data_IF_578296759622
#
_entry.id   IF_578296759622
#
_cell.length_a   1.000
_cell.length_b   1.000
_cell.length_c   1.000
_cell.angle_alpha   90.00
_cell.angle_beta   90.00
_cell.angle_gamma   90.00
#
_symmetry.space_group_name_H-M   'P 1'
#
loop_
_entity.id
_entity.type
_entity.pdbx_description
1 polymer ?
#
# COMPACT_ATOMS: atom_id res chain seq x y z
N UNK A 1 -4.15 22.38 12.86
CA UNK A 1 -4.49 21.86 11.73
C UNK A 1 -3.75 21.63 10.61
N UNK A 2 -2.68 21.13 10.23
CA UNK A 2 -1.73 21.50 9.35
C UNK A 2 -0.84 20.22 9.43
N UNK A 3 -1.31 19.15 7.91
CA UNK A 3 -0.77 18.22 7.94
C UNK A 3 0.63 17.56 8.20
N UNK A 4 1.56 18.62 7.65
CA UNK A 4 3.18 18.56 7.63
C UNK A 4 3.23 18.27 9.35
N UNK A 5 2.69 19.37 10.16
CA UNK A 5 3.16 19.04 11.60
C UNK A 5 2.36 17.94 12.41
N UNK A 6 1.25 17.11 11.82
CA UNK A 6 0.89 16.25 12.15
C UNK A 6 1.18 15.13 11.79
N UNK A 7 2.07 14.93 10.55
CA UNK A 7 2.44 13.86 10.17
C UNK A 7 3.92 13.62 10.73
N UNK A 8 5.17 15.05 10.68
CA UNK A 8 6.28 15.31 11.27
C UNK A 8 6.21 14.75 12.85
N UNK A 9 5.13 14.92 13.90
CA UNK A 9 5.24 14.63 14.51
C UNK A 9 4.74 13.50 15.34
N UNK A 10 4.11 12.35 14.51
CA UNK A 10 3.50 11.21 14.28
C UNK A 10 4.63 10.57 13.87
N UNK A 11 5.89 10.67 13.14
CA UNK A 11 6.78 10.03 12.24
C UNK A 11 7.93 10.32 13.45
N UNK A 12 8.00 11.46 14.15
CA UNK A 12 9.21 11.23 15.00
C UNK A 12 8.93 10.52 15.95
N UNK A 13 7.72 10.41 16.66
CA UNK A 13 7.29 9.24 17.85
C UNK A 13 7.86 7.97 17.08
N UNK A 14 7.36 7.56 15.97
CA UNK A 14 7.25 6.25 15.47
C UNK A 14 8.97 5.91 14.37
N UNK A 15 9.50 6.71 14.19
CA UNK A 15 10.72 6.33 13.64
C UNK A 15 11.63 6.94 14.98
N UNK A 16 11.11 7.60 16.27
CA UNK A 16 12.22 7.78 16.69
C UNK A 16 12.53 6.98 18.01
N UNK A 17 11.08 6.39 18.30
CA UNK A 17 11.16 5.00 19.29
C UNK A 17 11.67 3.84 18.63
N UNK A 18 11.56 3.82 17.61
CA UNK A 18 13.01 2.37 16.69
C UNK A 18 13.97 2.92 16.94
N UNK A 19 14.33 4.13 16.60
CA UNK A 19 15.25 4.32 16.25
C UNK A 19 16.45 4.31 17.89
N UNK A 20 15.75 4.64 18.66
CA UNK A 20 16.03 4.25 20.48
C UNK A 20 16.18 3.44 20.93
N UNK A 21 14.90 2.19 20.35
CA UNK A 21 15.54 0.86 20.80
C UNK A 21 16.53 0.14 20.38
N UNK A 22 17.18 0.19 18.79
CA UNK A 22 18.27 0.09 17.70
C UNK A 22 19.58 0.68 18.30
N UNK A 23 19.46 2.10 19.56
CA UNK A 23 20.53 2.54 19.62
C UNK A 23 21.94 3.67 18.58
N UNK A 24 22.48 4.41 19.28
CA UNK A 24 22.95 5.21 18.26
C UNK A 24 24.60 4.05 17.99
N UNK A 25 24.84 3.20 18.87
CA UNK A 25 26.14 2.48 18.03
C UNK A 25 25.30 1.64 16.57
N UNK A 26 23.87 0.97 16.45
CA UNK A 26 23.55 0.89 15.05
C UNK A 26 23.96 1.41 14.10
N UNK A 27 23.44 2.66 14.45
CA UNK A 27 23.48 3.49 13.12
C UNK A 27 24.75 3.94 12.84
N UNK A 28 25.51 3.80 13.77
CA UNK A 28 26.92 4.19 14.06
C UNK A 28 27.72 2.78 12.82
N UNK A 29 27.53 1.88 13.21
CA UNK A 29 27.63 0.44 12.50
C UNK A 29 27.25 0.21 10.97
N UNK A 30 25.85 0.93 10.57
CA UNK A 30 25.22 1.06 9.63
C UNK A 30 26.04 2.29 8.76
N UNK A 31 26.62 3.05 9.16
CA UNK A 31 27.24 4.58 8.54
C UNK A 31 28.63 3.82 8.01
N UNK A 32 29.35 3.18 8.93
CA UNK A 32 30.92 2.47 8.49
C UNK A 32 30.62 1.09 7.16
N UNK A 33 29.43 0.71 7.93
CA UNK A 33 29.20 -0.63 6.18
C UNK A 33 28.46 -0.16 5.08
N UNK A 34 28.20 1.43 5.62
CA UNK A 34 27.53 2.30 3.60
C UNK A 34 28.68 2.68 3.45
N UNK A 35 30.10 2.78 4.19
CA UNK A 35 30.68 4.17 3.40
C UNK A 35 30.41 5.48 3.46
N UNK A 36 28.86 5.57 4.36
CA UNK A 36 28.70 7.18 4.53
C UNK A 36 27.86 7.12 3.61
N UNK A 37 27.12 6.46 3.28
CA UNK A 37 26.01 6.66 2.20
C UNK A 37 24.79 6.34 3.30
N UNK A 38 24.51 5.73 4.48
CA UNK A 38 22.96 5.85 4.83
C UNK A 38 23.95 5.82 6.69
N UNK A 39 22.94 5.70 7.68
CA UNK A 39 23.46 5.74 9.14
C UNK A 39 23.99 7.44 9.71
N UNK A 40 24.75 6.74 10.94
CA UNK A 40 24.88 8.27 11.81
C UNK A 40 26.69 8.58 11.82
N UNK A 41 27.40 9.97 11.73
CA UNK A 41 28.55 9.72 11.06
C UNK A 41 29.07 9.43 13.23
N UNK A 42 30.37 9.14 13.29
CA UNK A 42 30.58 8.23 14.84
C UNK A 42 29.90 9.84 15.85
N UNK A 43 30.71 10.75 15.29
CA UNK A 43 30.84 12.02 16.16
C UNK A 43 29.68 12.75 15.87
N UNK A 44 28.85 12.70 15.03
CA UNK A 44 27.35 13.23 14.72
C UNK A 44 26.10 13.58 15.59
N UNK A 45 25.31 14.27 15.94
CA UNK A 45 24.34 14.04 17.50
C UNK A 45 23.32 13.00 17.03
N UNK A 46 23.08 12.25 17.58
CA UNK A 46 21.90 11.05 17.78
C UNK A 46 20.66 11.86 17.46
N UNK A 47 20.38 12.76 18.83
CA UNK A 47 19.13 13.37 18.66
C UNK A 47 18.60 14.39 16.99
N UNK A 48 20.13 15.03 16.75
CA UNK A 48 19.18 15.08 15.52
C UNK A 48 19.06 14.46 14.18
N UNK A 49 20.02 13.85 14.48
CA UNK A 49 19.61 12.20 13.66
C UNK A 49 17.86 12.02 12.74
N UNK A 50 17.95 11.57 14.79
CA UNK A 50 16.60 10.95 14.59
C UNK A 50 15.64 11.80 14.24
N UNK A 51 16.03 13.44 14.45
CA UNK A 51 14.64 14.70 14.24
C UNK A 51 15.14 14.76 12.77
N UNK A 52 15.82 14.48 12.27
CA UNK A 52 16.02 14.99 10.68
C UNK A 52 15.78 13.97 10.03
N UNK A 53 15.99 12.62 10.44
CA UNK A 53 15.45 11.44 9.41
C UNK A 53 13.58 11.32 9.82
N UNK A 54 13.37 11.46 10.87
CA UNK A 54 12.11 11.38 11.25
C UNK A 54 11.41 12.57 10.16
N UNK A 55 11.57 13.35 10.32
CA UNK A 55 10.85 14.95 9.93
C UNK A 55 11.36 14.52 8.39
N UNK A 56 12.26 14.72 8.13
CA UNK A 56 12.78 14.13 6.55
C UNK A 56 11.43 13.03 5.87
N UNK A 57 10.62 12.72 6.57
CA UNK A 57 10.05 11.58 5.91
C UNK A 57 8.44 12.58 5.75
N UNK A 58 7.98 13.52 6.46
CA UNK A 58 7.30 14.28 6.56
C UNK A 58 7.13 15.32 5.20
N UNK A 59 8.44 15.76 4.85
CA UNK A 59 9.20 16.66 3.76
C UNK A 59 8.89 16.11 2.84
N UNK A 60 9.08 14.75 2.59
CA UNK A 60 9.30 13.31 1.30
C UNK A 60 7.82 13.36 1.21
N UNK A 61 7.12 12.94 1.58
CA UNK A 61 5.41 12.59 1.69
C UNK A 61 4.92 13.91 1.36
N UNK A 62 5.21 14.99 1.94
CA UNK A 62 4.62 16.19 0.80
C UNK A 62 5.17 16.91 -0.51
N UNK A 63 5.95 16.75 -0.57
CA UNK A 63 6.87 16.32 -1.80
C UNK A 63 6.27 15.57 -3.14
N UNK A 64 5.65 14.11 -2.38
CA UNK A 64 4.89 13.49 -3.69
C UNK A 64 3.66 13.74 -3.65
N UNK A 65 3.02 14.03 -2.31
CA UNK A 65 1.37 14.94 -2.66
C UNK A 65 1.28 15.66 -3.38
N UNK A 66 2.50 16.73 -3.70
CA UNK A 66 2.58 17.92 -4.47
C UNK A 66 2.99 17.26 -5.93
N UNK A 67 4.14 16.50 -6.12
CA UNK A 67 4.33 16.06 -7.37
C UNK A 67 3.28 15.16 -8.07
N UNK A 68 2.80 14.25 -6.99
CA UNK A 68 1.54 13.40 -7.80
C UNK A 68 0.50 14.10 -8.10
N UNK A 69 0.29 15.67 -7.68
CA UNK A 69 -0.89 16.51 -7.60
C UNK A 69 -0.97 17.12 -9.14
N UNK A 70 0.16 17.75 -9.89
CA UNK A 70 0.82 17.82 -10.85
C UNK A 70 0.61 17.01 -11.55
N UNK A 71 0.95 16.20 -11.56
CA UNK A 71 1.01 14.71 -12.48
C UNK A 71 -0.48 14.08 -12.98
N UNK A 72 -0.80 14.33 -11.77
CA UNK A 72 -2.36 13.26 -12.49
C UNK A 72 -3.24 14.63 -13.08
N UNK A 73 -2.70 15.91 -12.77
CA UNK A 73 -3.68 16.98 -13.39
C UNK A 73 -3.09 16.83 -14.79
N UNK A 74 -2.10 17.29 -14.94
CA UNK A 74 -1.75 16.76 -16.34
C UNK A 74 -2.19 15.65 -17.19
N UNK A 75 -2.02 14.26 -16.69
CA UNK A 75 -2.27 13.29 -17.14
C UNK A 75 -3.94 12.99 -17.48
N UNK A 76 -4.65 13.80 -16.68
CA UNK A 76 -6.05 13.78 -16.74
C UNK A 76 -6.40 14.69 -18.02
N UNK A 77 -5.71 16.16 -17.70
CA UNK A 77 -6.14 16.36 -19.78
C UNK A 77 -5.64 15.92 -20.54
N UNK A 78 -4.22 15.38 -20.42
CA UNK A 78 -3.72 14.54 -21.58
C UNK A 78 -4.45 13.39 -22.08
N UNK A 79 -4.92 12.81 -21.43
CA UNK A 79 -5.86 11.57 -21.51
C UNK A 79 -7.15 11.62 -22.39
N UNK A 80 -7.78 12.69 -21.94
CA UNK A 80 -8.91 13.16 -22.63
C UNK A 80 -8.76 12.83 -24.32
N UNK A 81 -7.43 13.36 -25.11
CA UNK A 81 -7.45 13.30 -26.24
C UNK A 81 -7.18 11.76 -27.14
N UNK A 82 -6.60 10.64 -25.82
CA UNK A 82 -6.58 9.45 -25.97
C UNK A 82 -7.96 8.77 -25.96
N UNK A 83 -8.69 9.13 -24.74
CA UNK A 83 -9.73 8.65 -24.80
C UNK A 83 -10.97 9.07 -26.22
N UNK A 84 -10.85 10.56 -26.71
CA UNK A 84 -12.01 10.61 -27.57
C UNK A 84 -11.48 9.60 -28.99
N UNK A 85 -10.11 9.61 -29.32
CA UNK A 85 -9.53 9.69 -30.08
C UNK A 85 -9.16 8.05 -30.72
N UNK A 86 -8.28 7.15 -29.63
CA UNK A 86 -7.55 6.06 -30.03
C UNK A 86 -8.46 5.19 -29.22
N UNK A 87 -9.13 5.41 -27.57
CA UNK A 87 -9.33 4.40 -26.85
C UNK A 87 -10.94 4.85 -25.90
N UNK A 88 -12.05 4.93 -27.11
CA UNK A 88 -12.98 5.57 -26.93
C UNK A 88 -13.62 4.83 -25.27
N UNK A 89 -13.77 5.59 -24.25
CA UNK A 89 -14.07 5.10 -22.98
C UNK A 89 -13.45 4.75 -21.88
N UNK A 90 -11.42 4.73 -22.46
CA UNK A 90 -10.57 4.23 -21.56
C UNK A 90 -10.21 5.21 -20.11
N UNK A 91 -9.87 4.44 -19.03
CA UNK A 91 -9.38 5.11 -18.24
C UNK A 91 -7.85 4.95 -17.90
N UNK A 92 -7.33 6.11 -17.53
CA UNK A 92 -5.87 5.51 -16.90
C UNK A 92 -5.78 4.81 -15.72
N UNK A 93 -4.69 4.21 -15.91
CA UNK A 93 -4.74 3.12 -14.75
C UNK A 93 -3.55 3.81 -13.96
N UNK A 94 -3.09 4.37 -12.87
CA UNK A 94 -1.99 5.10 -12.48
C UNK A 94 -1.52 4.72 -11.15
N UNK A 95 -0.48 4.80 -10.75
CA UNK A 95 0.21 4.19 -9.40
C UNK A 95 -0.88 4.75 -8.31
N UNK A 96 -0.91 3.88 -7.04
CA UNK A 96 -1.82 4.59 -6.15
C UNK A 96 -1.56 5.29 -5.11
N UNK A 97 -0.26 6.03 -5.17
CA UNK A 97 0.31 7.03 -4.52
C UNK A 97 -0.89 8.60 -5.35
N UNK A 98 -1.53 8.51 -6.11
CA UNK A 98 -2.02 9.05 -6.84
C UNK A 98 -3.15 9.62 -5.79
N UNK A 99 -3.67 8.57 -5.10
CA UNK A 99 -4.66 8.67 -4.17
C UNK A 99 -4.39 9.36 -2.75
N UNK A 100 -3.10 9.53 -2.42
CA UNK A 100 -2.52 10.24 -1.38
C UNK A 100 -3.14 11.16 -1.36
N UNK A 101 -3.14 12.35 -2.60
CA UNK A 101 -2.93 13.68 -2.70
C UNK A 101 -4.36 14.04 -2.52
N UNK A 102 -5.64 13.00 -2.38
CA UNK A 102 -7.04 13.24 -2.96
C UNK A 102 -7.68 12.81 -1.31
N UNK A 103 -7.05 12.09 -0.87
CA UNK A 103 -7.60 11.47 0.55
C UNK A 103 -7.32 12.51 1.52
N UNK A 104 -8.08 12.08 2.94
CA UNK A 104 -7.73 13.03 3.71
C UNK A 104 -6.17 12.98 4.65
N UNK A 105 -5.71 14.47 4.80
CA UNK A 105 -4.20 14.74 4.88
C UNK A 105 -3.39 13.59 6.14
N UNK A 106 -4.52 13.35 6.93
CA UNK A 106 -3.65 12.35 8.00
C UNK A 106 -3.78 10.71 7.30
N UNK A 107 -4.87 10.20 6.70
CA UNK A 107 -5.34 9.15 6.50
C UNK A 107 -3.99 8.20 6.16
N UNK A 108 -3.34 8.78 5.00
CA UNK A 108 -1.85 8.11 4.39
C UNK A 108 -1.45 7.65 5.82
N UNK A 109 -1.08 8.69 6.34
CA UNK A 109 0.30 8.32 7.68
C UNK A 109 -0.34 7.59 8.97
N UNK A 110 -2.03 7.50 9.25
CA UNK A 110 -2.57 6.44 10.22
C UNK A 110 -2.45 5.06 9.56
N UNK A 111 -2.86 4.64 8.37
CA UNK A 111 -3.02 3.66 7.35
C UNK A 111 -1.36 2.93 7.34
N UNK A 112 -0.18 3.82 7.43
CA UNK A 112 1.18 2.92 7.13
C UNK A 112 1.40 2.94 8.65
N UNK A 113 0.95 3.62 10.28
CA UNK A 113 1.16 3.55 11.25
C UNK A 113 0.90 2.03 11.62
N UNK A 114 -0.95 1.95 11.37
CA UNK A 114 -1.02 0.80 12.03
C UNK A 114 -0.90 -0.20 11.25
N UNK A 115 -0.55 -0.16 9.97
CA UNK A 115 -0.08 -1.31 8.73
C UNK A 115 1.52 -1.40 9.72
N UNK A 116 2.09 -0.93 9.70
CA UNK A 116 3.76 -0.99 10.32
C UNK A 116 3.24 -1.76 11.98
N UNK A 117 2.32 -1.22 12.50
CA UNK A 117 2.30 -2.15 14.13
C UNK A 117 1.65 -3.89 13.32
N UNK A 118 1.19 -3.70 12.35
CA UNK A 118 0.58 -5.20 12.14
C UNK A 118 1.60 -6.02 11.59
N UNK A 119 2.25 -5.63 10.97
CA UNK A 119 3.97 -5.96 10.32
C UNK A 119 4.52 -6.37 11.59
N UNK A 120 5.02 -5.61 12.15
CA UNK A 120 5.61 -5.81 13.25
C UNK A 120 5.71 -7.10 14.16
N UNK A 121 4.03 -7.42 14.96
CA UNK A 121 3.75 -8.00 15.44
C UNK A 121 3.47 -9.51 15.05
N UNK A 122 3.28 -9.01 12.98
CA UNK A 122 3.88 -10.57 12.76
C UNK A 122 4.90 -11.17 12.60
N UNK A 123 5.68 -9.78 12.60
CA UNK A 123 7.27 -10.48 12.65
C UNK A 123 7.91 -11.18 13.54
N UNK A 124 7.31 -10.35 14.94
CA UNK A 124 7.78 -11.02 16.08
C UNK A 124 6.74 -12.30 16.59
N UNK A 125 5.65 -12.45 16.09
CA UNK A 125 5.15 -13.85 16.21
C UNK A 125 5.86 -14.66 15.71
N UNK A 126 6.29 -14.61 14.27
CA UNK A 126 7.14 -15.49 13.24
C UNK A 126 8.29 -15.72 13.94
N UNK A 127 8.86 -15.33 14.82
CA UNK A 127 10.14 -15.31 15.11
C UNK A 127 9.88 -16.10 16.58
N UNK A 128 8.91 -15.64 17.43
CA UNK A 128 8.76 -16.49 18.80
C UNK A 128 8.00 -17.83 18.39
N UNK A 129 7.31 -17.98 17.55
CA UNK A 129 7.07 -19.42 16.97
C UNK A 129 7.70 -20.52 16.31
N UNK A 130 9.14 -19.60 15.83
CA UNK A 130 10.64 -20.16 15.35
C UNK A 130 9.56 -20.19 13.56
N UNK A 131 9.24 -19.65 12.86
CA UNK A 131 8.75 -20.17 11.61
C UNK A 131 10.18 -20.48 10.93
N UNK A 132 9.93 -21.43 9.71
CA UNK A 132 10.93 -21.62 9.22
C UNK A 132 11.50 -20.47 8.04
N UNK A 133 10.52 -19.51 7.89
CA UNK A 133 10.70 -18.38 7.21
C UNK A 133 10.09 -17.00 7.75
N UNK A 134 11.29 -16.57 7.77
CA UNK A 134 11.09 -14.78 8.84
C UNK A 134 10.83 -13.92 7.61
N UNK A 135 10.20 -13.35 7.50
CA UNK A 135 9.71 -11.88 6.70
C UNK A 135 10.57 -10.60 7.57
N UNK A 136 11.22 -10.23 6.40
CA UNK A 136 11.83 -8.56 6.69
C UNK A 136 11.03 -7.96 5.89
N UNK A 137 10.33 -6.64 6.86
CA UNK A 137 9.42 -5.61 6.22
C UNK A 137 9.99 -4.92 5.54
N UNK A 138 9.62 -4.84 4.23
CA UNK A 138 10.23 -3.75 3.46
C UNK A 138 9.32 -2.55 3.65
N UNK A 139 10.23 -1.47 3.38
CA UNK A 139 9.15 -0.09 3.77
C UNK A 139 8.34 -0.03 2.42
N UNK A 140 8.15 -0.62 1.06
CA UNK A 140 7.39 -0.08 -0.05
C UNK A 140 5.68 -0.97 0.40
N UNK A 141 5.58 -2.21 0.30
CA UNK A 141 4.65 -2.83 1.44
C UNK A 141 4.28 -2.17 2.11
N UNK A 142 4.93 -1.93 3.30
CA UNK A 142 4.93 -1.34 4.85
C UNK A 142 4.12 0.13 4.82
N UNK A 143 4.60 0.42 3.66
CA UNK A 143 3.75 2.34 3.60
C UNK A 143 2.74 2.26 2.35
N UNK A 144 3.47 2.07 1.19
CA UNK A 144 2.29 2.16 -0.01
C UNK A 144 1.44 1.22 0.12
N UNK A 145 0.60 -0.01 0.27
CA UNK A 145 -0.22 -0.42 0.60
C UNK A 145 -1.41 -0.48 1.80
N UNK A 146 -0.91 -0.27 2.79
CA UNK A 146 -1.31 0.32 4.18
C UNK A 146 -1.89 1.51 4.16
N UNK A 147 -1.08 2.77 3.43
CA UNK A 147 -1.64 4.14 3.12
C UNK A 147 -2.83 3.81 2.47
N UNK A 148 -2.75 2.99 0.89
CA UNK A 148 -3.73 2.80 0.23
C UNK A 148 -5.13 2.76 1.22
N UNK A 149 -4.84 1.57 1.81
CA UNK A 149 -5.78 0.63 2.67
C UNK A 149 -6.45 2.18 3.94
N UNK A 150 -5.63 2.98 4.50
CA UNK A 150 -5.67 4.06 4.84
C UNK A 150 -6.69 5.45 4.67
N UNK A 151 -6.55 5.55 3.32
CA UNK A 151 -7.26 6.32 2.18
C UNK A 151 -8.58 6.04 1.88
N UNK A 152 -8.51 4.74 1.09
CA UNK A 152 -9.92 4.25 1.16
C UNK A 152 -10.92 3.58 2.15
N UNK A 153 -10.31 3.20 3.49
CA UNK A 153 -10.70 3.06 4.83
C UNK A 153 -11.83 3.64 5.78
N UNK A 154 -10.66 5.16 5.40
CA UNK A 154 -11.26 6.35 6.18
C UNK A 154 -12.46 6.96 5.20
N UNK A 155 -12.05 7.22 3.83
CA UNK A 155 -13.09 7.88 2.78
C UNK A 155 -14.36 6.90 2.91
N UNK A 156 -14.45 5.81 3.52
CA UNK A 156 -15.63 5.01 3.73
C UNK A 156 -16.32 4.85 4.66
N UNK A 157 -15.44 4.50 5.57
CA UNK A 157 -16.02 4.24 7.31
C UNK A 157 -15.58 5.15 8.37
N UNK A 158 -14.38 6.11 7.96
CA UNK A 158 -14.04 6.68 9.10
C UNK A 158 -12.60 5.90 9.65
N UNK A 159 -11.99 7.35 10.60
CA UNK A 159 -10.67 6.95 11.12
C UNK A 159 -10.44 5.42 11.71
N UNK A 160 -11.65 4.88 12.57
CA UNK A 160 -11.42 4.33 13.30
C UNK A 160 -10.95 2.67 11.69
N UNK A 161 -12.21 2.96 10.68
CA UNK A 161 -11.51 1.88 9.81
C UNK A 161 -9.78 2.11 8.90
N UNK A 162 -9.69 3.09 9.33
CA UNK A 162 -8.43 3.65 8.85
C UNK A 162 -7.23 3.19 9.77
N UNK A 163 -7.34 2.36 10.96
CA UNK A 163 -6.50 1.86 11.70
C UNK A 163 -6.37 0.96 11.70
N UNK A 164 -8.13 -0.02 11.43
CA UNK A 164 -8.38 -1.33 12.06
C UNK A 164 -7.58 -2.53 10.79
N UNK A 165 -8.00 -1.71 9.14
CA UNK A 165 -7.64 -2.43 8.09
C UNK A 165 -6.85 -2.49 7.65
N UNK A 166 -5.55 -1.68 7.77
CA UNK A 166 -3.99 -1.45 8.06
C UNK A 166 -3.69 -2.29 8.66
N UNK A 167 -4.15 -2.18 9.81
CA UNK A 167 -3.56 -3.37 11.07
C UNK A 167 -3.53 -4.83 10.20
N UNK A 168 -5.13 -5.24 9.47
CA UNK A 168 -5.36 -6.41 9.42
C UNK A 168 -4.35 -6.46 8.41
N UNK A 169 -4.16 -5.81 7.36
CA UNK A 169 -3.48 -6.01 6.13
C UNK A 169 -1.75 -6.06 6.10
N UNK A 170 -1.08 -5.97 7.17
CA UNK A 170 0.29 -5.60 7.60
C UNK A 170 0.37 -6.93 8.40
N UNK A 171 -0.78 -7.75 9.16
CA UNK A 171 -1.19 -9.40 9.48
C UNK A 171 -0.49 -10.31 8.50
N UNK A 172 -1.58 -10.06 7.33
CA UNK A 172 -1.62 -10.69 6.26
C UNK A 172 -0.68 -10.85 5.10
N UNK A 173 0.13 -9.12 4.76
CA UNK A 173 1.17 -9.15 4.46
C UNK A 173 2.04 -10.25 4.83
N UNK A 174 2.71 -10.26 5.77
CA UNK A 174 3.48 -11.05 6.63
C UNK A 174 3.35 -12.55 6.74
N UNK A 175 1.81 -12.77 7.31
CA UNK A 175 1.71 -14.27 6.84
C UNK A 175 1.79 -14.71 6.03
N UNK A 176 0.91 -14.48 5.10
CA UNK A 176 0.70 -14.56 3.70
C UNK A 176 2.21 -14.51 3.02
N UNK A 177 3.29 -13.87 2.77
CA UNK A 177 4.63 -13.56 1.99
C UNK A 177 5.21 -14.47 2.81
N UNK A 178 4.95 -14.91 4.32
CA UNK A 178 5.67 -16.25 4.60
C UNK A 178 5.16 -17.17 4.17
N UNK A 179 4.01 -17.93 3.92
CA UNK A 179 3.27 -18.87 3.83
C UNK A 179 3.84 -19.39 2.15
N UNK A 180 3.28 -18.09 1.63
CA UNK A 180 3.32 -18.76 0.27
C UNK A 180 5.05 -18.63 -0.14
N UNK A 181 5.74 -17.81 -0.14
CA UNK A 181 7.33 -17.95 -0.26
C UNK A 181 8.00 -19.24 0.18
N UNK A 182 7.31 -19.79 1.15
CA UNK A 182 7.74 -21.20 1.58
C UNK A 182 7.36 -22.11 0.90
N UNK A 183 6.22 -21.90 0.53
CA UNK A 183 5.42 -23.37 -0.12
C UNK A 183 5.99 -23.20 -1.53
N UNK A 184 6.35 -22.33 -2.52
CA UNK A 184 6.70 -22.32 -3.47
C UNK A 184 7.91 -22.23 -3.26
N UNK A 185 8.94 -22.52 -2.54
CA UNK A 185 10.07 -22.30 -2.26
C UNK A 185 11.28 -20.61 -2.76
N UNK A 186 10.68 -19.86 -2.84
CA UNK A 186 10.59 -18.71 -3.04
C UNK A 186 11.72 -17.85 -1.76
N UNK A 187 11.00 -18.37 -0.78
CA UNK A 187 11.93 -17.83 0.37
C UNK A 187 13.63 -18.01 0.21
N UNK A 188 14.31 -19.42 -0.34
CA UNK A 188 15.61 -19.86 -0.76
C UNK A 188 15.91 -18.83 -1.15
N UNK A 189 15.62 -17.90 -1.86
CA UNK A 189 15.70 -17.04 -2.69
C UNK A 189 15.95 -15.22 -2.49
N UNK A 190 15.29 -15.55 -1.26
CA UNK A 190 15.32 -14.46 -0.05
C UNK A 190 14.75 -12.95 -0.39
N UNK A 191 13.72 -13.11 -1.48
CA UNK A 191 12.66 -12.01 -2.13
C UNK A 191 11.30 -12.19 -2.36
N UNK A 192 10.19 -11.76 -2.12
CA UNK A 192 9.08 -11.98 -2.47
C UNK A 192 7.95 -10.36 -2.31
N UNK A 193 7.30 -10.28 -3.31
CA UNK A 193 6.74 -8.61 -3.40
C UNK A 193 6.18 -8.46 -2.21
N UNK A 194 5.39 -9.07 -1.52
CA UNK A 194 5.09 -8.58 -0.16
C UNK A 194 4.00 -7.66 -0.27
N UNK A 195 3.72 -7.47 -1.22
CA UNK A 195 2.12 -6.72 -1.19
C UNK A 195 0.95 -7.03 -1.28
N UNK A 196 -0.16 -6.69 -0.51
CA UNK A 196 -1.74 -7.34 0.23
C UNK A 196 -1.93 -7.96 -1.15
N UNK A 197 -2.19 -7.48 -2.19
CA UNK A 197 -2.91 -8.78 -3.09
C UNK A 197 -1.44 -9.87 -4.10
N UNK A 198 -0.49 -9.89 -3.67
CA UNK A 198 0.23 -10.93 -3.62
C UNK A 198 0.81 -11.63 -2.47
N UNK A 199 -0.33 -11.13 -1.57
CA UNK A 199 -0.38 -11.91 -0.33
C UNK A 199 -1.88 -12.66 -0.04
N UNK A 200 -2.81 -12.14 -0.97
CA UNK A 200 -4.12 -12.94 -0.59
C UNK A 200 -4.18 -13.36 -2.09
N UNK A 201 -4.77 -12.65 -2.94
CA UNK A 201 -5.42 -13.21 -4.56
C UNK A 201 -4.50 -13.92 -5.02
N UNK A 202 -3.26 -13.35 -5.40
CA UNK A 202 -1.92 -14.30 -6.33
C UNK A 202 -1.60 -15.45 -5.87
N UNK A 203 -1.59 -15.63 -4.31
CA UNK A 203 -1.78 -17.24 -3.34
C UNK A 203 -2.82 -18.29 -4.08
N UNK A 204 -3.49 -17.52 -4.34
CA UNK A 204 -5.13 -18.24 -4.61
C UNK A 204 -4.55 -19.27 -6.33
N UNK A 205 -4.63 -18.04 -7.32
CA UNK A 205 -3.94 -18.78 -8.33
C UNK A 205 -3.01 -19.49 -8.48
N UNK A 206 -1.61 -18.90 -7.51
CA UNK A 206 -0.34 -19.84 -7.73
C UNK A 206 -0.61 -21.08 -7.22
N UNK A 207 -1.73 -21.19 -5.82
CA UNK A 207 -2.39 -22.71 -5.58
C UNK A 207 -3.13 -23.49 -6.68
N UNK A 208 -3.90 -22.63 -7.70
CA UNK A 208 -4.44 -23.43 -8.54
C UNK A 208 -3.52 -24.08 -9.85
N UNK A 209 -2.32 -22.97 -9.79
CA UNK A 209 -1.49 -23.41 -11.50
C UNK A 209 -0.75 -24.28 -10.53
N UNK A 210 -0.12 -24.28 -10.00
CA UNK A 210 0.87 -25.55 -8.96
C UNK A 210 0.24 -26.83 -9.19
N UNK A 211 -1.43 -27.25 -8.74
CA UNK A 211 -1.78 -28.34 -8.68
C UNK A 211 -2.53 -28.62 -9.65
N UNK A 212 -2.42 -28.45 -10.94
CA UNK A 212 -3.60 -28.25 -12.28
C UNK A 212 -2.56 -28.25 -13.04
N UNK A 213 -1.46 -27.86 -12.97
CA UNK A 213 -0.57 -27.46 -14.20
C UNK A 213 -0.70 -26.69 -15.35
N UNK A 214 -1.03 -26.75 -16.28
CA UNK A 214 -1.36 -25.83 -17.42
C UNK A 214 -3.10 -25.78 -17.63
N UNK A 215 -3.46 -26.50 -16.85
CA UNK A 215 -5.09 -26.30 -16.99
C UNK A 215 -5.36 -25.90 -15.95
N UNK A 216 -5.06 -25.30 -14.72
CA UNK A 216 -4.68 -24.89 -13.33
C UNK A 216 -4.84 -22.75 -14.67
N UNK A 217 -3.63 -22.58 -15.19
CA UNK A 217 -3.17 -21.30 -15.80
C UNK A 217 -4.69 -21.12 -16.81
N UNK A 218 -5.31 -22.08 -17.33
CA UNK A 218 -6.34 -22.04 -18.16
C UNK A 218 -7.59 -21.58 -17.22
N UNK A 219 -8.00 -22.05 -16.56
CA UNK A 219 -8.95 -22.12 -15.37
C UNK A 219 -9.05 -19.98 -14.80
N UNK A 220 -7.45 -19.73 -14.27
CA UNK A 220 -7.11 -18.52 -13.89
C UNK A 220 -7.71 -17.55 -14.92
N UNK A 221 -7.28 -17.63 -16.31
CA UNK A 221 -7.49 -16.87 -17.07
C UNK A 221 -8.73 -16.84 -17.39
N UNK A 222 -9.71 -17.65 -17.31
CA UNK A 222 -11.05 -18.06 -16.93
C UNK A 222 -11.27 -17.12 -16.38
N UNK A 223 -10.97 -17.64 -14.42
CA UNK A 223 -11.74 -16.47 -13.96
C UNK A 223 -11.84 -14.96 -14.18
N UNK A 224 -10.40 -14.76 -14.36
CA UNK A 224 -10.02 -13.25 -14.45
C UNK A 224 -10.65 -12.36 -15.68
N UNK A 225 -11.22 -13.22 -16.66
CA UNK A 225 -11.89 -12.71 -18.03
C UNK A 225 -13.44 -12.74 -17.51
N UNK A 226 -13.90 -13.73 -16.45
CA UNK A 226 -15.21 -14.19 -15.96
C UNK A 226 -15.93 -12.91 -15.17
N UNK A 227 -14.67 -12.11 -14.67
CA UNK A 227 -14.87 -11.19 -13.36
C UNK A 227 -15.68 -9.77 -13.85
N UNK A 228 -14.98 -9.30 -15.41
CA UNK A 228 -16.11 -8.55 -15.59
C UNK A 228 -17.29 -8.42 -16.54
N UNK A 229 -17.30 -9.42 -16.94
CA UNK A 229 -18.92 -10.27 -17.63
C UNK A 229 -19.61 -10.20 -16.44
N UNK A 230 -18.98 -10.43 -14.83
CA UNK A 230 -20.15 -10.86 -14.35
C UNK A 230 -20.78 -9.19 -13.76
N UNK A 231 -19.53 -8.83 -13.61
CA UNK A 231 -19.75 -6.92 -12.94
C UNK A 231 -20.65 -6.62 -14.39
N UNK A 232 -20.64 -6.67 -15.12
CA UNK A 232 -21.32 -6.14 -16.46
C UNK A 232 -22.87 -6.76 -16.25
N UNK A 233 -23.03 -7.48 -16.40
CA UNK A 233 -24.03 -8.26 -15.74
C UNK A 233 -25.10 -8.04 -14.91
N UNK A 234 -24.60 -8.05 -14.08
CA UNK A 234 -24.72 -7.17 -12.33
C UNK A 234 -25.42 -5.73 -12.76
N UNK A 235 -24.97 -4.96 -13.87
CA UNK A 235 -25.26 -3.56 -13.37
C UNK A 235 -24.66 -2.92 -14.75
N UNK A 236 -25.69 -3.61 -15.94
CA UNK A 236 -25.22 -3.20 -17.01
C UNK A 236 -25.09 -1.81 -17.41
N UNK A 237 -25.99 -0.91 -16.86
CA UNK A 237 -26.79 0.77 -17.35
C UNK A 237 -25.90 1.31 -16.37
N UNK A 238 -25.01 0.87 -15.02
CA UNK A 238 -24.10 1.72 -14.44
C UNK A 238 -22.77 1.23 -15.10
N UNK A 239 -22.34 0.49 -15.29
CA UNK A 239 -21.02 -0.49 -15.36
C UNK A 239 -20.36 0.65 -16.22
N UNK A 240 -20.40 1.01 -17.54
CA UNK A 240 -18.84 2.26 -18.03
C UNK A 240 -19.69 3.46 -17.41
N UNK A 241 -20.93 3.50 -17.05
CA UNK A 241 -21.62 4.91 -16.35
C UNK A 241 -20.59 5.69 -15.40
N UNK A 242 -20.09 4.34 -14.28
CA UNK A 242 -19.25 4.85 -13.43
C UNK A 242 -17.87 5.76 -13.93
N UNK A 243 -17.34 5.46 -15.32
CA UNK A 243 -16.27 6.15 -16.02
C UNK A 243 -16.85 7.29 -16.52
N UNK A 244 -17.80 7.29 -17.64
CA UNK A 244 -17.87 7.88 -18.38
C UNK A 244 -18.61 9.70 -17.79
N UNK A 245 -19.51 9.23 -16.59
CA UNK A 245 -20.40 10.11 -16.29
C UNK A 245 -20.28 9.93 -15.01
N UNK A 246 -19.87 10.18 -13.74
CA UNK A 246 -19.67 9.75 -12.75
C UNK A 246 -20.77 10.07 -11.48
N UNK A 247 -21.08 11.58 -11.87
CA UNK A 247 -22.37 12.57 -11.25
C UNK A 247 -23.60 11.42 -11.88
N UNK A 248 -23.72 11.29 -12.88
CA UNK A 248 -25.31 10.54 -13.38
C UNK A 248 -25.19 9.30 -12.24
N UNK A 249 -23.67 8.31 -12.94
CA UNK A 249 -23.92 6.76 -11.61
C UNK A 249 -24.07 7.47 -10.05
N UNK A 250 -23.49 8.66 -9.88
CA UNK A 250 -23.45 8.39 -8.08
C UNK A 250 -25.69 8.64 -8.34
N UNK A 251 -26.27 9.87 -8.67
CA UNK A 251 -27.45 9.86 -9.00
C UNK A 251 -28.26 8.25 -8.80
N UNK A 252 -27.76 7.71 -9.79
CA UNK A 252 -28.73 6.31 -10.28
C UNK A 252 -28.17 5.41 -8.69
N UNK A 253 -27.12 5.69 -8.49
CA UNK A 253 -26.69 4.67 -7.28
C UNK A 253 -27.67 4.95 -5.86
N UNK A 254 -27.81 6.17 -5.46
CA UNK A 254 -29.06 7.10 -4.43
C UNK A 254 -30.19 6.80 -5.07
N UNK A 255 -30.93 6.54 -5.79
CA UNK A 255 -31.74 6.05 -6.36
C UNK A 255 -32.34 4.72 -6.15
N UNK A 256 -31.39 4.00 -6.43
CA UNK A 256 -31.67 2.81 -6.05
C UNK A 256 -31.02 2.04 -4.62
N UNK A 257 -31.04 3.00 -4.09
CA UNK A 257 -30.33 3.03 -2.34
C UNK A 257 -31.82 3.42 -2.15
N UNK A 258 -32.29 4.16 -2.35
CA UNK A 258 -33.70 4.96 -1.63
C UNK A 258 -34.88 4.15 -2.14
N UNK A 259 -34.84 3.30 -3.47
CA UNK A 259 -35.82 2.28 -3.13
C UNK A 259 -35.81 0.90 -2.96
N UNK A 260 -34.86 0.57 -1.92
CA UNK A 260 -34.23 -0.73 -1.44
C UNK A 260 -34.54 -0.58 0.40
#
# INVERSE_FOLDING_TARGET
>A
NENMVATGILMLFFFGIIMLILGKPYFVGVFAATKGASGLAPNASFLFYIMTTSLGFAVNLTILQLGVRTFVGELTESFTGISDRLLPGSVPGIDVAATFAFGEPNAVTIGFLFGALGQFLAIGALLIFHSPTIIIAGFIPLFFDNAAFGVFANRRAGAKAAMILPFFSGLIQVFGAALISTWIGLSKFGGYLGMFDWDTVWPFFTVLMKILGIAGIVVVVLILVLIPQLEYRHDPKNYFLMVTDYEQYKENMAKKKATK
#
